data_IF_300580379609
#
_entry.id   IF_300580379609
#
_cell.length_a   1.000
_cell.length_b   1.000
_cell.length_c   1.000
_cell.angle_alpha   90.00
_cell.angle_beta   90.00
_cell.angle_gamma   90.00
#
_symmetry.space_group_name_H-M   'P 1'
#
loop_
_entity.id
_entity.type
_entity.pdbx_description
1 polymer ?
#
# COMPACT_ATOMS: atom_id res chain seq x y z
N UNK A 1 28.39 34.15 3.04
CA UNK A 1 28.51 33.26 3.98
C UNK A 1 27.03 31.93 3.27
N UNK A 2 27.66 30.67 3.38
CA UNK A 2 27.13 30.00 2.81
C UNK A 2 25.38 29.85 3.10
N UNK A 3 24.53 29.95 2.27
CA UNK A 3 22.90 29.53 2.22
C UNK A 3 23.10 28.10 2.15
N UNK A 4 22.83 27.40 3.40
CA UNK A 4 22.41 26.12 3.76
C UNK A 4 21.13 26.00 3.62
N UNK A 5 21.11 26.09 2.27
CA UNK A 5 19.83 25.16 1.66
C UNK A 5 19.65 23.71 2.25
N UNK A 6 19.29 23.00 3.67
CA UNK A 6 18.84 21.83 3.69
C UNK A 6 17.97 21.75 3.01
N UNK A 7 17.61 20.74 2.09
CA UNK A 7 16.83 20.61 1.47
C UNK A 7 15.97 19.41 2.58
N UNK A 8 15.04 20.11 3.22
CA UNK A 8 13.92 19.50 4.44
C UNK A 8 12.98 18.97 3.50
N UNK A 9 13.19 17.32 3.23
CA UNK A 9 12.26 16.71 2.54
C UNK A 9 11.05 16.77 3.57
N UNK A 10 10.05 17.71 3.26
CA UNK A 10 9.16 17.72 4.06
C UNK A 10 8.14 16.53 3.61
N UNK A 11 8.19 15.17 4.19
CA UNK A 11 7.33 14.47 3.99
C UNK A 11 6.09 13.90 4.47
N UNK A 12 5.29 14.25 3.49
CA UNK A 12 3.45 15.06 3.45
C UNK A 12 2.99 13.47 4.45
N UNK A 13 3.53 13.03 5.72
CA UNK A 13 2.79 11.91 6.22
C UNK A 13 1.32 11.69 5.94
N UNK A 14 0.25 13.14 5.70
CA UNK A 14 -0.70 13.02 5.46
C UNK A 14 -1.41 12.13 3.94
N UNK A 15 -0.40 12.76 3.17
CA UNK A 15 -0.54 12.16 1.94
C UNK A 15 -0.45 10.42 1.69
N UNK A 16 1.11 10.33 2.36
CA UNK A 16 1.32 8.48 3.09
C UNK A 16 0.14 7.95 3.41
N UNK A 17 -0.54 8.03 4.32
CA UNK A 17 -1.80 7.54 5.27
C UNK A 17 -3.36 8.01 4.31
N UNK A 18 -3.26 9.06 3.68
CA UNK A 18 -4.29 8.69 1.95
C UNK A 18 -4.05 8.03 0.96
N UNK A 19 -2.53 7.36 0.70
CA UNK A 19 -2.36 6.85 -0.61
C UNK A 19 -2.23 5.30 0.71
N UNK A 20 -2.05 4.91 1.51
CA UNK A 20 -2.37 3.60 2.63
C UNK A 20 -3.65 3.51 1.94
N UNK A 21 -4.67 4.23 2.94
CA UNK A 21 -6.41 4.34 2.59
C UNK A 21 -6.80 4.32 1.64
N UNK A 22 -6.24 4.61 0.41
CA UNK A 22 -7.07 4.62 -0.96
C UNK A 22 -6.39 2.95 -1.41
N UNK A 23 -5.45 2.42 -1.21
CA UNK A 23 -4.77 1.15 -1.85
C UNK A 23 -5.60 0.18 -1.14
N UNK A 24 -6.07 0.15 0.33
CA UNK A 24 -6.93 -0.32 1.11
C UNK A 24 -8.35 -0.49 0.94
N UNK A 25 -8.92 0.36 0.29
CA UNK A 25 -10.06 0.91 -0.34
C UNK A 25 -9.84 -0.11 -1.76
N UNK A 26 -9.41 -0.19 -2.70
CA UNK A 26 -9.32 -0.55 -3.83
C UNK A 26 -9.33 -1.64 -3.60
N UNK A 27 -8.29 -2.57 -3.00
CA UNK A 27 -8.68 -4.16 -2.51
C UNK A 27 -10.44 -3.96 -1.88
N UNK A 28 -10.51 -3.78 -0.89
CA UNK A 28 -12.03 -3.72 -0.34
C UNK A 28 -13.41 -3.40 -1.53
N UNK A 29 -12.84 -2.55 -2.88
CA UNK A 29 -13.80 -2.67 -3.81
C UNK A 29 -13.85 -4.10 -4.66
N UNK A 30 -13.22 -4.82 -4.52
CA UNK A 30 -13.15 -6.17 -5.35
C UNK A 30 -14.14 -7.13 -5.35
N UNK A 31 -15.13 -7.19 -5.78
CA UNK A 31 -16.31 -8.49 -5.61
C UNK A 31 -15.91 -9.39 -5.74
N UNK A 32 -15.03 -10.20 -6.24
CA UNK A 32 -14.96 -11.58 -6.99
C UNK A 32 -13.77 -11.92 -7.20
N UNK A 33 -13.15 -12.77 -6.34
CA UNK A 33 -11.91 -13.71 -6.37
C UNK A 33 -12.05 -14.75 -8.04
N UNK A 34 -13.30 -14.87 -8.08
CA UNK A 34 -13.46 -16.19 -8.36
C UNK A 34 -14.23 -15.87 -9.71
N UNK A 35 -13.37 -16.72 -11.18
CA UNK A 35 -14.63 -16.86 -12.32
C UNK A 35 -15.11 -17.48 -12.10
N UNK A 36 -16.66 -17.55 -12.56
CA UNK A 36 -17.60 -18.39 -12.58
C UNK A 36 -17.31 -19.50 -13.97
N UNK A 37 -17.51 -20.65 -13.62
CA UNK A 37 -17.25 -22.05 -14.85
C UNK A 37 -17.96 -21.46 -15.85
N UNK A 38 -18.29 -21.82 -17.40
CA UNK A 38 -18.89 -21.62 -18.16
C UNK A 38 -20.08 -22.77 -18.17
N UNK A 39 -21.47 -22.26 -17.67
CA UNK A 39 -22.28 -22.94 -18.00
C UNK A 39 -22.61 -23.94 -19.51
N UNK A 40 -22.67 -23.72 -20.47
CA UNK A 40 -22.51 -24.77 -21.56
C UNK A 40 -20.93 -24.33 -22.47
N UNK A 41 -20.20 -24.74 -22.40
CA UNK A 41 -18.80 -24.70 -22.25
C UNK A 41 -18.36 -25.79 -24.05
N UNK A 42 -19.45 -26.49 -24.36
CA UNK A 42 -20.13 -27.43 -25.55
C UNK A 42 -18.45 -28.38 -25.71
N UNK A 43 -17.84 -28.47 -25.15
CA UNK A 43 -16.43 -29.48 -25.03
C UNK A 43 -15.64 -29.44 -24.20
N UNK A 44 -15.06 -30.43 -23.96
CA UNK A 44 -14.42 -30.80 -22.54
C UNK A 44 -13.07 -29.74 -22.74
N UNK A 45 -12.40 -29.70 -23.68
CA UNK A 45 -10.77 -28.68 -24.18
C UNK A 45 -11.37 -27.36 -23.30
N UNK A 46 -12.16 -26.99 -23.94
CA UNK A 46 -12.95 -25.41 -23.29
C UNK A 46 -13.18 -25.39 -21.89
N UNK A 47 -13.90 -26.49 -21.40
CA UNK A 47 -14.01 -26.41 -20.05
C UNK A 47 -12.72 -26.08 -19.27
N UNK A 48 -11.67 -27.00 -19.53
CA UNK A 48 -10.44 -27.49 -18.98
C UNK A 48 -9.81 -26.13 -19.14
N UNK A 49 -9.78 -25.11 -20.68
CA UNK A 49 -8.82 -23.46 -20.31
C UNK A 49 -9.59 -23.09 -19.55
N UNK A 50 -11.41 -23.08 -19.31
CA UNK A 50 -12.02 -21.90 -18.63
C UNK A 50 -11.40 -22.38 -17.25
N UNK A 51 -11.22 -23.70 -16.63
CA UNK A 51 -10.59 -24.15 -15.52
C UNK A 51 -9.35 -23.56 -15.08
N UNK A 52 -8.43 -23.67 -15.79
CA UNK A 52 -6.65 -23.01 -16.17
C UNK A 52 -7.08 -21.40 -16.02
N UNK A 53 -7.52 -20.88 -16.77
CA UNK A 53 -8.11 -19.48 -16.39
C UNK A 53 -8.53 -18.91 -15.32
N UNK A 54 -10.02 -19.89 -14.86
CA UNK A 54 -10.05 -19.12 -13.56
C UNK A 54 -9.43 -19.84 -12.35
N UNK A 55 -8.44 -20.70 -12.21
CA UNK A 55 -7.12 -20.63 -11.22
C UNK A 55 -6.54 -19.34 -11.66
N UNK A 56 -5.76 -19.53 -12.85
CA UNK A 56 -4.76 -18.47 -12.80
C UNK A 56 -4.89 -17.03 -12.69
N UNK A 57 -6.55 -16.91 -12.71
CA UNK A 57 -6.86 -14.87 -11.93
C UNK A 57 -6.71 -15.47 -11.30
N UNK A 58 -7.60 -16.32 -10.16
CA UNK A 58 -8.01 -16.44 -8.75
C UNK A 58 -6.32 -16.28 -8.06
N UNK A 59 -5.09 -16.52 -8.77
CA UNK A 59 -3.86 -16.67 -8.34
C UNK A 59 -3.52 -15.20 -7.85
N UNK A 60 -3.45 -15.06 -9.58
CA UNK A 60 -2.80 -13.74 -9.78
C UNK A 60 -3.61 -12.54 -9.28
N UNK A 61 -5.06 -12.26 -9.16
CA UNK A 61 -6.03 -11.48 -8.47
C UNK A 61 -5.29 -11.53 -6.80
N UNK A 62 -5.19 -12.60 -5.98
CA UNK A 62 -4.88 -13.37 -4.28
C UNK A 62 -3.75 -12.30 -4.44
N UNK A 63 -2.77 -12.38 -5.28
CA UNK A 63 -0.97 -11.90 -5.49
C UNK A 63 -1.14 -10.56 -5.29
N UNK A 64 -2.11 -9.96 -5.76
CA UNK A 64 -2.11 -8.22 -6.21
C UNK A 64 -2.83 -8.24 -4.94
N UNK A 65 -3.54 -8.50 -4.44
CA UNK A 65 -4.23 -8.32 -3.34
C UNK A 65 -3.21 -8.02 -2.00
N UNK A 66 -2.11 -9.25 -1.63
CA UNK A 66 -1.50 -9.16 -0.72
C UNK A 66 -0.16 -8.05 -0.86
N UNK A 67 -0.01 -7.97 -2.33
CA UNK A 67 1.27 -7.00 -2.64
C UNK A 67 0.34 -5.30 -2.40
N UNK A 68 -0.79 -5.31 -2.57
CA UNK A 68 -1.56 -3.99 -2.74
C UNK A 68 -1.55 -3.71 -0.90
N UNK A 69 -1.82 -4.59 -0.04
CA UNK A 69 -1.84 -4.56 1.38
C UNK A 69 -0.55 -4.44 1.78
N UNK A 70 0.47 -4.81 1.61
CA UNK A 70 2.03 -4.89 1.98
C UNK A 70 2.47 -3.89 0.91
N UNK A 71 2.26 -3.08 0.47
CA UNK A 71 1.95 -1.42 0.10
C UNK A 71 1.31 -0.46 0.48
N UNK A 72 0.42 -0.83 1.13
CA UNK A 72 0.01 0.38 1.88
C UNK A 72 0.49 0.13 3.48
N UNK A 73 0.52 -1.34 4.18
CA UNK A 73 1.70 -0.68 5.46
C UNK A 73 2.86 -0.47 5.17
N UNK A 74 3.92 -0.41 4.35
CA UNK A 74 4.80 0.25 3.73
C UNK A 74 4.54 1.62 4.40
N UNK A 75 3.50 2.34 3.03
CA UNK A 75 3.20 3.91 3.51
C UNK A 75 2.83 4.21 4.97
N UNK A 76 1.89 3.47 5.67
CA UNK A 76 1.48 3.91 6.73
C UNK A 76 3.02 3.60 7.67
N UNK A 77 3.58 2.87 7.65
CA UNK A 77 4.57 2.35 8.40
C UNK A 77 6.05 3.27 8.25
N UNK A 78 6.26 4.29 7.04
CA UNK A 78 6.87 5.37 6.97
C UNK A 78 6.04 6.70 7.20
N UNK A 79 5.15 6.80 7.36
CA UNK A 79 4.65 7.98 8.14
C UNK A 79 4.63 7.87 8.91
N UNK A 80 4.44 6.81 10.26
CA UNK A 80 4.74 6.67 11.67
C UNK A 80 5.82 6.93 12.11
N UNK A 81 7.31 6.71 11.10
CA UNK A 81 8.49 7.06 11.43
C UNK A 81 9.06 8.17 10.82
N UNK A 82 8.15 8.61 10.08
CA UNK A 82 8.53 10.23 9.51
C UNK A 82 8.09 11.70 11.05
N UNK A 83 6.96 11.05 11.67
CA UNK A 83 6.17 11.62 12.47
C UNK A 83 7.24 11.82 13.69
N UNK A 84 7.54 10.19 14.24
CA UNK A 84 8.13 10.06 15.09
C UNK A 84 9.45 10.65 15.69
N UNK A 85 10.00 10.56 13.97
CA UNK A 85 11.71 11.20 13.68
C UNK A 85 11.40 13.00 14.34
N UNK A 86 10.33 13.56 13.94
CA UNK A 86 9.85 14.94 13.97
C UNK A 86 9.58 15.36 15.10
N UNK A 87 8.93 14.89 15.93
CA UNK A 87 8.53 14.70 17.38
C UNK A 87 9.76 14.44 18.60
N UNK A 88 10.92 14.12 17.68
CA UNK A 88 12.02 13.43 18.50
C UNK A 88 13.33 14.78 17.97
N UNK A 89 12.98 15.60 16.96
CA UNK A 89 13.71 16.38 16.73
C UNK A 89 13.64 17.88 17.34
N UNK A 90 12.11 17.71 17.55
CA UNK A 90 11.51 18.81 18.64
C UNK A 90 11.97 18.91 19.83
N UNK A 91 12.04 17.53 20.48
CA UNK A 91 12.46 17.20 21.61
C UNK A 91 13.88 17.86 22.47
N UNK A 92 14.76 17.38 21.09
CA UNK A 92 15.55 17.44 21.20
C UNK A 92 16.31 19.05 21.14
N UNK A 93 15.96 19.82 20.28
CA UNK A 93 15.43 21.22 20.58
C UNK A 93 15.16 22.18 21.51
N UNK A 94 13.77 21.70 22.18
CA UNK A 94 13.11 22.16 23.46
C UNK A 94 14.23 21.77 24.20
N UNK A 95 14.68 20.54 24.54
CA UNK A 95 15.72 20.36 25.56
C UNK A 95 16.77 21.62 25.55
N UNK A 96 17.35 22.01 24.41
CA UNK A 96 18.93 22.71 24.24
C UNK A 96 18.53 23.64 24.45
N UNK A 97 16.63 24.02 24.18
CA UNK A 97 16.60 25.94 24.83
C UNK A 97 16.11 25.70 25.92
N UNK A 98 15.89 24.96 27.11
CA UNK A 98 15.42 24.44 28.14
C UNK A 98 16.24 24.57 29.30
N UNK A 99 17.43 23.48 28.98
CA UNK A 99 18.17 23.18 29.65
C UNK A 99 19.65 23.67 29.38
N UNK A 100 20.05 24.29 28.93
CA UNK A 100 20.92 24.98 28.07
C UNK A 100 21.49 26.16 29.02
#
# INVERSE_FOLDING_TARGET
MANGSGTFYDVDTDVLRAMASKARRAVGGLSSFTVAAPGDAGHEWVATAASGFGSAWSEGLAARVTDTEDFAERLHTTARVFDEGTDAAKAEIDAMIWDG
#
